data_IF_934601617737
#
_entry.id   IF_934601617737
#
_cell.length_a   1.000
_cell.length_b   1.000
_cell.length_c   1.000
_cell.angle_alpha   90.00
_cell.angle_beta   90.00
_cell.angle_gamma   90.00
#
_symmetry.space_group_name_H-M   'P 1'
#
loop_
_entity.id
_entity.type
_entity.pdbx_description
1 polymer ?
#
# COMPACT_ATOMS: atom_id res chain seq x y z
N UNK A 1 16.44 -0.98 7.95
CA UNK A 1 15.37 -1.08 7.71
C UNK A 1 15.20 -1.65 6.35
N UNK A 2 14.42 -3.14 6.45
CA UNK A 2 14.76 -3.82 4.61
C UNK A 2 13.57 -2.53 3.59
N UNK A 3 14.29 -2.53 2.67
CA UNK A 3 13.24 -1.44 1.94
C UNK A 3 12.43 -2.55 0.72
N UNK A 4 11.09 -2.33 0.64
CA UNK A 4 10.57 -3.17 -0.04
C UNK A 4 11.77 -3.67 -1.70
N UNK A 5 12.18 -2.68 -2.29
CA UNK A 5 13.31 -2.98 -3.40
C UNK A 5 14.46 -4.07 -3.15
N UNK A 6 14.72 -3.74 -1.62
CA UNK A 6 15.59 -4.89 -1.31
C UNK A 6 14.99 -6.35 -1.05
N UNK A 7 13.64 -6.57 -0.96
CA UNK A 7 12.78 -7.39 -0.80
C UNK A 7 12.55 -8.44 -2.52
N UNK A 8 12.53 -7.31 -3.69
CA UNK A 8 11.88 -7.22 -4.55
C UNK A 8 13.31 -8.13 -5.72
N UNK A 9 14.65 -7.08 -4.83
CA UNK A 9 15.85 -7.81 -5.44
C UNK A 9 16.54 -8.88 -5.26
N UNK A 10 16.26 -9.67 -3.96
CA UNK A 10 16.49 -10.81 -2.95
C UNK A 10 15.84 -11.83 -3.90
N UNK A 11 14.52 -11.51 -4.38
CA UNK A 11 13.31 -12.34 -4.52
C UNK A 11 13.98 -12.94 -6.21
N UNK A 12 15.11 -12.02 -7.12
CA UNK A 12 15.24 -12.54 -8.18
C UNK A 12 14.50 -11.86 -9.45
N UNK A 13 13.22 -11.27 -8.64
CA UNK A 13 11.93 -10.45 -9.57
C UNK A 13 12.93 -9.77 -10.79
N UNK A 14 13.04 -9.81 -12.01
CA UNK A 14 13.33 -9.13 -12.86
C UNK A 14 12.03 -8.62 -13.22
N UNK A 15 10.78 -8.62 -13.39
CA UNK A 15 9.38 -7.82 -13.53
C UNK A 15 8.87 -8.02 -12.21
N UNK A 16 8.02 -6.83 -11.62
CA UNK A 16 7.07 -6.71 -10.66
C UNK A 16 5.74 -5.82 -10.91
N UNK A 17 5.21 -6.91 -10.36
CA UNK A 17 3.40 -6.27 -10.58
C UNK A 17 2.74 -5.64 -9.22
N UNK A 18 2.41 -4.64 -9.11
CA UNK A 18 2.33 -4.03 -7.65
C UNK A 18 0.60 -3.76 -8.02
N UNK A 19 0.32 -4.29 -6.83
CA UNK A 19 -1.29 -4.50 -6.66
C UNK A 19 -1.59 -3.31 -5.72
N UNK A 20 -2.01 -2.14 -6.08
CA UNK A 20 -2.64 -1.13 -5.48
C UNK A 20 -3.70 -0.84 -5.39
N UNK A 21 -4.39 -1.24 -4.20
CA UNK A 21 -5.60 -0.36 -3.90
C UNK A 21 -6.06 0.88 -3.17
N UNK A 22 -7.03 1.80 -3.93
CA UNK A 22 -6.96 3.33 -3.72
C UNK A 22 -8.14 3.27 -2.44
N UNK A 23 -7.82 3.90 -1.52
CA UNK A 23 -8.81 4.77 -0.74
C UNK A 23 -9.69 5.34 -1.69
N UNK A 24 -10.99 4.94 -1.82
CA UNK A 24 -12.32 5.31 -2.39
C UNK A 24 -13.29 5.72 -1.33
N UNK A 25 -13.17 5.33 -0.37
CA UNK A 25 -14.62 5.75 1.06
C UNK A 25 -13.83 5.75 2.15
N UNK A 26 -14.66 6.40 2.95
CA UNK A 26 -13.83 6.36 4.25
C UNK A 26 -15.47 6.41 5.54
N UNK A 27 -15.66 5.31 6.08
CA UNK A 27 -16.62 5.31 6.88
C UNK A 27 -16.44 6.63 7.99
N UNK A 28 -17.33 6.88 8.50
CA UNK A 28 -17.14 7.96 9.76
C UNK A 28 -16.43 7.74 11.17
N UNK A 29 -16.12 6.64 11.61
CA UNK A 29 -15.18 6.15 12.19
C UNK A 29 -13.92 5.82 11.73
N UNK A 30 -13.35 5.84 10.48
CA UNK A 30 -11.89 6.14 9.76
C UNK A 30 -11.08 7.08 10.59
N UNK A 31 -10.15 6.98 10.48
CA UNK A 31 -8.73 8.01 10.79
C UNK A 31 -9.01 9.36 9.57
N UNK A 32 -10.16 9.41 8.53
CA UNK A 32 -10.21 10.43 7.73
C UNK A 32 -11.33 11.02 8.26
N UNK A 33 -10.97 12.39 8.56
CA UNK A 33 -11.97 13.08 9.29
C UNK A 33 -13.24 13.76 8.17
N UNK A 34 -12.65 14.08 7.15
CA UNK A 34 -13.16 14.70 5.74
C UNK A 34 -12.52 14.21 4.73
N UNK A 35 -13.36 14.57 3.46
CA UNK A 35 -13.36 14.27 2.05
C UNK A 35 -11.76 15.08 1.86
N UNK A 36 -11.60 15.87 2.14
CA UNK A 36 -9.81 16.69 1.68
C UNK A 36 -8.87 15.74 2.25
N UNK A 37 -8.98 14.90 3.27
CA UNK A 37 -8.04 14.42 3.54
C UNK A 37 -8.16 12.99 2.72
N UNK A 38 -8.87 12.23 2.27
CA UNK A 38 -8.95 11.11 1.51
C UNK A 38 -8.20 11.47 0.11
N UNK A 39 -8.70 13.08 -0.33
CA UNK A 39 -8.29 13.24 -1.45
C UNK A 39 -6.39 13.48 -1.75
N UNK A 40 -6.19 13.80 -0.36
CA UNK A 40 -4.95 14.12 0.04
C UNK A 40 -4.16 12.65 0.03
N UNK A 41 -4.70 12.03 0.83
CA UNK A 41 -4.01 10.42 1.14
C UNK A 41 -4.49 9.90 -0.20
N UNK A 42 -5.33 10.04 -1.22
CA UNK A 42 -4.85 9.90 -2.78
C UNK A 42 -3.65 9.92 -3.36
N UNK A 43 -3.84 11.19 -3.67
CA UNK A 43 -2.60 12.20 -4.12
C UNK A 43 -1.39 11.87 -3.42
N UNK A 44 -0.95 11.50 -2.71
CA UNK A 44 -0.09 11.07 -1.31
C UNK A 44 0.42 9.45 -1.86
N UNK A 45 -0.53 8.60 -1.97
CA UNK A 45 -0.38 7.31 -2.27
C UNK A 45 0.05 7.41 -3.93
N UNK A 46 -0.66 7.91 -5.03
CA UNK A 46 0.00 7.97 -5.98
C UNK A 46 1.29 8.40 -6.27
N UNK A 47 1.46 8.92 -5.90
CA UNK A 47 3.43 9.97 -5.83
C UNK A 47 3.68 8.86 -5.11
N UNK A 48 3.81 8.08 -3.86
CA UNK A 48 4.34 6.98 -3.34
C UNK A 48 4.43 5.44 -4.05
N UNK A 49 3.27 5.31 -4.79
CA UNK A 49 3.52 4.47 -6.09
C UNK A 49 4.55 4.63 -7.32
N UNK A 50 4.24 5.79 -7.92
CA UNK A 50 5.29 6.39 -8.64
C UNK A 50 7.02 6.18 -7.94
N UNK A 51 7.12 7.63 -7.04
CA UNK A 51 8.48 6.82 -6.52
C UNK A 51 9.11 5.26 -6.17
N UNK A 52 8.10 4.94 -5.44
CA UNK A 52 8.22 3.16 -5.65
C UNK A 52 8.80 2.62 -7.04
N UNK A 53 7.71 2.68 -8.22
CA UNK A 53 8.14 2.18 -9.46
C UNK A 53 9.25 2.76 -10.13
N UNK A 54 9.64 4.16 -9.74
CA UNK A 54 10.96 4.54 -10.07
C UNK A 54 12.01 4.03 -9.70
N UNK A 55 11.98 3.89 -8.47
CA UNK A 55 13.43 3.04 -7.54
C UNK A 55 13.45 1.75 -8.19
N UNK A 56 12.64 0.89 -7.95
CA UNK A 56 12.17 -0.49 -8.77
C UNK A 56 13.12 -0.39 -9.85
N UNK A 57 12.45 1.05 -11.18
CA UNK A 57 12.92 0.67 -12.55
C UNK A 57 14.71 1.54 -12.46
N UNK A 58 14.85 2.29 -11.55
CA UNK A 58 16.96 2.71 -11.07
C UNK A 58 17.06 1.21 -10.95
N UNK A 59 16.53 -0.11 -9.89
CA UNK A 59 17.24 -1.18 -9.92
C UNK A 59 17.32 -2.11 -10.70
N UNK A 60 16.91 -1.58 -12.06
CA UNK A 60 16.56 -2.57 -13.27
C UNK A 60 15.48 -3.40 -13.21
N UNK A 61 14.77 -3.64 -12.22
CA UNK A 61 13.60 -3.94 -12.08
C UNK A 61 12.34 -3.50 -13.12
N UNK A 62 11.66 -4.46 -14.29
CA UNK A 62 10.46 -3.92 -14.53
C UNK A 62 9.40 -3.88 -13.98
N UNK A 63 8.88 -2.73 -13.34
CA UNK A 63 7.86 -2.31 -12.25
C UNK A 63 6.73 -1.78 -13.05
N UNK A 64 5.28 -2.62 -12.70
CA UNK A 64 4.23 -2.13 -13.32
C UNK A 64 3.27 -1.88 -12.45
N UNK A 65 2.30 -1.72 -12.31
CA UNK A 65 0.93 -1.18 -11.04
C UNK A 65 -0.48 -1.14 -11.90
N UNK A 66 -1.20 -1.92 -10.78
CA UNK A 66 -2.91 -1.93 -10.64
C UNK A 66 -3.15 -1.33 -10.32
N UNK A 67 -4.38 -0.32 -10.08
CA UNK A 67 -4.72 -0.09 -9.57
C UNK A 67 -6.61 -0.48 -9.22
N UNK A 68 -7.10 -0.91 -7.98
CA UNK A 68 -8.22 -0.94 -7.63
C UNK A 68 -9.35 -0.12 -6.63
N UNK A 69 -10.19 0.11 -6.64
CA UNK A 69 -10.78 1.01 -5.67
C UNK A 69 -11.13 -0.03 -4.69
N UNK A 70 -10.57 0.73 -3.11
CA UNK A 70 -10.82 0.27 -1.81
C UNK A 70 -11.89 0.89 -1.21
N UNK A 71 -12.98 0.10 -0.17
CA UNK A 71 -13.95 0.84 0.55
C UNK A 71 -13.41 0.70 2.11
N UNK A 72 -12.07 1.20 1.98
CA UNK A 72 -11.21 1.05 3.21
C UNK A 72 -10.42 2.36 2.89
N UNK A 73 -10.32 3.41 4.43
CA UNK A 73 -10.04 4.72 4.64
C UNK A 73 -8.08 4.16 4.06
N UNK A 74 -7.78 3.13 3.96
CA UNK A 74 -6.21 3.00 3.59
C UNK A 74 -6.00 2.99 2.58
N UNK A 75 -4.48 3.13 1.95
CA UNK A 75 -4.33 2.40 0.89
C UNK A 75 -3.22 1.50 0.92
N UNK A 76 -3.09 0.43 0.31
CA UNK A 76 -2.28 -0.72 -0.01
C UNK A 76 -2.02 -1.27 -0.94
N UNK A 77 -0.54 -1.45 -1.15
CA UNK A 77 0.32 -1.62 -2.26
C UNK A 77 1.16 -3.31 -1.75
N UNK A 78 0.67 -3.99 -2.61
CA UNK A 78 1.09 -5.77 -2.28
C UNK A 78 1.66 -6.44 -4.02
N UNK A 79 2.58 -6.97 -3.41
CA UNK A 79 3.19 -7.76 -4.92
C UNK A 79 1.98 -8.74 -5.49
N UNK A 80 1.33 -9.14 -4.56
CA UNK A 80 0.15 -10.23 -5.18
C UNK A 80 -1.33 -9.59 -4.96
N UNK A 81 -2.68 -9.82 -5.41
CA UNK A 81 -4.15 -9.44 -5.19
C UNK A 81 -4.04 -9.78 -4.21
N UNK A 82 -4.86 -9.04 -3.03
CA UNK A 82 -5.17 -9.55 -1.70
C UNK A 82 -5.99 -8.77 -1.41
N UNK A 83 -7.28 -9.66 -0.47
CA UNK A 83 -8.21 -9.22 -0.35
C UNK A 83 -8.18 -7.92 1.15
N UNK A 84 -8.26 -6.50 0.53
CA UNK A 84 -7.77 -5.64 1.23
C UNK A 84 -9.15 -5.54 2.49
N UNK A 85 -10.22 -6.06 2.41
CA UNK A 85 -11.14 -6.08 3.49
C UNK A 85 -10.34 -7.29 4.36
N UNK A 86 -9.52 -8.52 4.26
CA UNK A 86 -9.22 -9.17 5.24
C UNK A 86 -8.11 -8.45 6.05
N UNK A 87 -7.61 -7.68 5.27
CA UNK A 87 -6.07 -6.84 6.09
C UNK A 87 -7.13 -5.93 6.87
N UNK A 88 -7.72 -5.18 6.34
CA UNK A 88 -8.13 -4.20 7.27
C UNK A 88 -8.81 -4.76 8.33
N UNK A 89 -10.18 -5.46 8.22
CA UNK A 89 -10.53 -6.06 9.27
C UNK A 89 -9.43 -6.72 10.50
N UNK A 90 -8.05 -7.10 10.00
CA UNK A 90 -6.91 -8.10 11.15
C UNK A 90 -5.82 -6.34 11.15
N UNK A 91 -6.30 -5.40 10.50
CA UNK A 91 -5.85 -3.92 11.26
C UNK A 91 -6.71 -3.67 12.33
N UNK A 92 -7.54 -3.46 12.34
CA UNK A 92 -8.70 -3.17 12.73
C UNK A 92 -8.96 -4.73 14.46
N UNK A 93 -8.62 -5.45 14.24
CA UNK A 93 -8.20 -6.57 15.13
C UNK A 93 -6.91 -6.48 15.91
N UNK A 94 -6.01 -6.37 15.49
CA UNK A 94 -4.43 -5.87 15.42
C UNK A 94 -4.31 -4.69 15.88
N UNK A 95 -3.49 -4.57 17.42
CA UNK A 95 -3.36 -2.92 17.61
C UNK A 95 -2.21 -2.55 17.13
N UNK A 96 -2.23 -2.21 15.60
CA UNK A 96 -1.41 -1.56 14.49
C UNK A 96 -2.29 -0.36 14.34
N UNK A 97 -1.71 0.70 15.69
CA UNK A 97 -2.14 1.94 15.24
C UNK A 97 -0.92 2.41 14.41
N UNK A 98 -1.19 3.02 13.27
CA UNK A 98 -0.22 3.49 11.80
C UNK A 98 -1.05 4.52 12.24
N UNK A 99 -0.14 5.68 12.76
CA UNK A 99 -0.43 6.90 12.49
C UNK A 99 -1.05 7.73 11.16
N UNK A 100 -1.66 8.62 11.35
CA UNK A 100 -1.51 9.71 10.04
C UNK A 100 -0.22 9.78 9.33
N UNK A 101 -0.13 9.72 8.15
CA UNK A 101 0.97 9.81 7.23
C UNK A 101 1.96 8.86 7.63
N UNK A 102 1.85 7.89 8.16
CA UNK A 102 3.04 6.65 7.83
C UNK A 102 2.59 5.34 7.25
N UNK A 103 3.61 5.54 6.41
CA UNK A 103 3.59 3.79 5.70
C UNK A 103 4.14 2.65 6.34
N UNK A 104 3.58 1.27 6.52
CA UNK A 104 3.93 1.00 7.33
C UNK A 104 4.03 -0.73 6.52
N UNK A 105 5.33 -1.56 6.49
CA UNK A 105 5.25 -2.69 6.04
C UNK A 105 4.74 -3.43 7.17
N UNK A 106 3.89 -4.68 5.89
CA UNK A 106 3.16 -5.88 6.85
C UNK A 106 3.28 -6.76 5.65
N UNK A 107 3.85 -7.78 6.40
CA UNK A 107 3.66 -9.45 6.00
C UNK A 107 2.66 -9.98 6.41
N UNK A 108 1.23 -10.14 5.10
CA UNK A 108 0.32 -10.60 5.28
C UNK A 108 0.56 -12.24 4.45
N UNK A 109 0.36 -13.31 4.98
CA UNK A 109 0.22 -14.60 4.63
C UNK A 109 1.79 -14.70 3.41
N UNK A 110 2.46 -14.16 4.26
CA UNK A 110 4.22 -14.15 3.45
C UNK A 110 3.89 -13.42 2.17
N UNK A 111 3.37 -12.16 2.08
CA UNK A 111 3.01 -11.44 0.70
C UNK A 111 3.80 -10.12 1.61
N UNK A 112 4.49 -9.48 1.24
CA UNK A 112 4.81 -8.24 1.89
C UNK A 112 4.08 -7.01 1.13
N UNK A 113 3.03 -6.14 2.07
CA UNK A 113 2.01 -5.34 1.44
C UNK A 113 2.64 -3.78 2.87
N UNK A 114 2.91 -3.32 1.64
CA UNK A 114 3.14 -1.60 2.28
C UNK A 114 1.41 -0.49 2.61
N UNK A 115 1.21 -0.28 3.51
CA UNK A 115 -0.08 0.15 4.01
C UNK A 115 0.50 1.72 4.06
N UNK A 116 -0.97 2.94 4.10
CA UNK A 116 -0.51 3.84 3.97
C UNK A 116 -1.89 4.75 4.50
N UNK A 117 -1.70 5.46 5.73
CA UNK A 117 -2.57 5.88 6.42
C UNK A 117 -2.70 7.37 6.31
#
# INVERSE_FOLDING_TARGET
>A
MISFTDLAVRSGMSSIRLHCAIPTWSSPTDTCDDLHDLHELRSRFLLFIHDLLQSLRASGISASYSLTPSNASLGFICEKPINTAAITEGLQKGNLKLTREQAGLVDWNGVPCLILT
#
